data_IF_403582647281
#
_entry.id   IF_403582647281
#
_cell.length_a   1.000
_cell.length_b   1.000
_cell.length_c   1.000
_cell.angle_alpha   90.00
_cell.angle_beta   90.00
_cell.angle_gamma   90.00
#
_symmetry.space_group_name_H-M   'P 1'
#
loop_
_entity.id
_entity.type
_entity.pdbx_description
1 polymer ?
#
# COMPACT_ATOMS: atom_id res chain seq x y z
N UNK A 1 28.19 71.28 17.20
CA UNK A 1 27.21 71.88 17.54
C UNK A 1 27.16 72.95 16.29
N UNK A 2 25.88 73.19 15.99
CA UNK A 2 25.29 73.32 14.51
C UNK A 2 25.62 72.10 13.37
N UNK A 3 24.52 72.23 12.23
CA UNK A 3 23.20 72.27 11.82
C UNK A 3 22.95 71.72 10.58
N UNK A 4 22.02 70.90 10.82
CA UNK A 4 21.62 70.22 9.31
C UNK A 4 21.45 71.47 8.31
N UNK A 5 21.58 71.00 6.84
CA UNK A 5 20.57 70.50 5.63
C UNK A 5 20.88 69.32 4.44
N UNK A 6 19.71 68.95 4.39
CA UNK A 6 18.48 68.32 4.01
C UNK A 6 18.55 67.95 2.61
N UNK A 7 17.60 66.70 2.39
CA UNK A 7 18.30 65.63 1.54
C UNK A 7 16.46 65.53 0.85
N UNK A 8 16.24 65.80 -0.45
CA UNK A 8 14.88 66.05 -1.46
C UNK A 8 14.35 64.75 -1.31
N UNK A 9 12.96 64.98 -1.70
CA UNK A 9 12.08 64.20 -1.96
C UNK A 9 12.35 63.34 -3.69
N UNK A 10 12.54 61.94 -3.64
CA UNK A 10 12.53 61.35 -4.54
C UNK A 10 11.36 60.34 -5.23
N UNK A 11 10.94 60.24 -6.64
CA UNK A 11 9.85 60.19 -7.11
C UNK A 11 8.98 58.66 -6.92
N UNK A 12 8.08 58.22 -6.65
CA UNK A 12 6.98 56.85 -6.50
C UNK A 12 7.63 55.78 -7.39
N UNK A 13 8.03 54.79 -6.67
CA UNK A 13 8.32 53.09 -7.41
C UNK A 13 7.09 52.73 -7.63
N UNK A 14 6.70 52.13 -9.22
CA UNK A 14 5.73 50.93 -9.18
C UNK A 14 5.88 50.33 -8.92
N UNK A 15 5.38 49.16 -8.09
CA UNK A 15 5.69 48.05 -7.47
C UNK A 15 5.40 46.90 -8.73
N UNK A 16 6.78 45.94 -8.41
CA UNK A 16 7.17 44.71 -9.10
C UNK A 16 6.15 43.44 -8.91
N UNK A 17 5.32 43.03 -9.98
CA UNK A 17 4.58 41.62 -9.75
C UNK A 17 5.28 41.02 -9.49
N UNK A 18 4.91 39.68 -8.41
CA UNK A 18 6.03 39.00 -8.11
C UNK A 18 5.97 37.74 -9.17
N UNK A 19 7.17 37.04 -9.00
CA UNK A 19 7.58 35.85 -9.77
C UNK A 19 6.30 34.64 -9.60
N UNK A 20 5.40 34.46 -8.77
CA UNK A 20 4.69 33.94 -8.39
C UNK A 20 3.08 34.12 -9.61
N UNK A 21 2.66 35.36 -9.80
CA UNK A 21 2.11 35.48 -10.75
C UNK A 21 1.97 35.13 -12.07
N UNK A 22 3.15 35.20 -12.69
CA UNK A 22 3.85 35.43 -14.11
C UNK A 22 3.99 33.13 -13.60
N UNK A 23 4.06 32.85 -13.19
CA UNK A 23 3.71 31.01 -13.16
C UNK A 23 2.44 30.85 -13.14
N UNK A 24 1.75 31.45 -12.40
CA UNK A 24 0.15 31.14 -12.17
C UNK A 24 -0.57 31.03 -13.68
N UNK A 25 -0.13 32.35 -13.99
CA UNK A 25 -0.25 32.50 -15.53
C UNK A 25 -0.31 32.08 -16.82
N UNK A 26 0.90 31.36 -16.81
CA UNK A 26 1.53 30.39 -17.05
C UNK A 26 0.88 29.15 -17.32
N UNK A 27 0.72 28.85 -15.97
CA UNK A 27 -0.01 27.11 -15.75
C UNK A 27 -1.86 27.06 -16.44
N UNK A 28 -2.43 28.59 -16.15
CA UNK A 28 -3.73 28.72 -16.77
C UNK A 28 -3.91 28.46 -18.19
N UNK A 29 -2.65 29.20 -18.83
CA UNK A 29 -2.58 28.89 -20.49
C UNK A 29 -2.31 28.10 -20.87
N UNK A 30 -1.56 27.32 -20.12
CA UNK A 30 -1.24 25.66 -20.98
C UNK A 30 -2.53 24.93 -20.33
N UNK A 31 -2.99 25.05 -19.53
CA UNK A 31 -4.13 24.23 -19.14
C UNK A 31 -5.42 24.72 -19.99
N UNK A 32 -5.29 25.65 -20.36
CA UNK A 32 -6.41 26.29 -21.65
C UNK A 32 -6.30 25.53 -22.79
N UNK A 33 -5.23 25.63 -23.55
CA UNK A 33 -4.00 25.51 -24.62
C UNK A 33 -4.47 23.47 -24.70
N UNK A 34 -4.35 22.82 -23.32
CA UNK A 34 -4.73 21.31 -23.75
C UNK A 34 -5.65 20.78 -23.74
N UNK A 35 -6.78 21.83 -22.76
CA UNK A 35 -8.15 21.88 -23.37
C UNK A 35 -8.89 21.97 -24.65
N UNK A 36 -8.42 23.20 -25.05
CA UNK A 36 -8.42 23.28 -26.39
C UNK A 36 -7.73 22.19 -27.76
N UNK A 37 -6.48 22.00 -27.73
CA UNK A 37 -6.11 20.20 -28.31
C UNK A 37 -7.26 19.53 -28.17
N UNK A 38 -7.57 19.21 -26.98
CA UNK A 38 -8.48 17.77 -26.46
C UNK A 38 -10.00 18.13 -27.43
N UNK A 39 -10.50 19.52 -27.41
CA UNK A 39 -11.70 19.62 -28.02
C UNK A 39 -11.44 19.51 -29.83
N UNK A 40 -10.26 20.28 -29.94
CA UNK A 40 -9.82 19.81 -31.10
C UNK A 40 -9.97 18.52 -32.05
N UNK A 41 -8.68 17.98 -31.48
CA UNK A 41 -8.91 16.67 -31.60
C UNK A 41 -10.27 15.50 -31.67
N UNK A 42 -11.35 15.92 -30.41
CA UNK A 42 -12.55 15.76 -30.76
C UNK A 42 -13.21 15.53 -31.40
N UNK A 43 -13.08 16.78 -32.10
CA UNK A 43 -14.01 17.74 -33.24
C UNK A 43 -13.45 16.88 -34.50
N UNK A 44 -12.43 17.05 -34.89
CA UNK A 44 -11.36 16.28 -35.92
C UNK A 44 -11.70 14.66 -35.46
N UNK A 45 -11.55 13.99 -35.07
CA UNK A 45 -12.28 12.43 -34.71
C UNK A 45 -13.84 12.35 -35.27
N UNK A 46 -14.68 13.52 -34.34
CA UNK A 46 -16.48 13.93 -34.91
C UNK A 46 -16.27 14.13 -36.75
N UNK A 47 -15.53 14.79 -36.89
CA UNK A 47 -15.41 15.30 -38.61
C UNK A 47 -15.28 13.87 -39.55
N UNK A 48 -14.27 13.51 -39.06
CA UNK A 48 -13.88 12.05 -39.74
C UNK A 48 -15.01 11.05 -39.74
N UNK A 49 -14.77 10.59 -38.53
CA UNK A 49 -16.52 9.72 -38.70
C UNK A 49 -17.62 10.44 -39.05
N UNK A 50 -18.14 11.31 -39.46
CA UNK A 50 -18.82 12.14 -40.29
C UNK A 50 -18.61 12.02 -41.61
N UNK A 51 -17.72 11.74 -42.49
CA UNK A 51 -17.15 11.53 -43.29
C UNK A 51 -16.99 10.39 -43.67
N UNK A 52 -16.73 9.36 -42.77
CA UNK A 52 -16.94 8.01 -43.33
C UNK A 52 -18.40 7.80 -43.01
N UNK A 53 -19.26 8.17 -42.11
CA UNK A 53 -20.78 7.69 -42.46
C UNK A 53 -21.13 8.52 -43.66
N UNK A 54 -20.50 9.38 -44.54
CA UNK A 54 -21.03 10.25 -46.08
C UNK A 54 -20.18 9.14 -47.15
N UNK A 55 -19.87 8.21 -46.95
CA UNK A 55 -19.51 6.92 -48.48
C UNK A 55 -20.00 5.56 -48.31
N UNK A 56 -21.43 5.47 -47.56
CA UNK A 56 -21.99 4.10 -47.51
C UNK A 56 -23.22 4.20 -48.14
N UNK A 57 -24.03 3.89 -48.98
CA UNK A 57 -25.32 3.54 -49.40
C UNK A 57 -26.32 3.21 -48.50
N UNK A 58 -27.56 3.67 -47.58
CA UNK A 58 -28.58 3.05 -47.44
C UNK A 58 -28.80 3.14 -46.10
N UNK A 59 -29.47 4.05 -45.27
CA UNK A 59 -30.11 4.07 -43.67
C UNK A 59 -31.41 3.29 -43.38
N UNK A 60 -30.75 2.47 -41.94
CA UNK A 60 -31.67 2.30 -41.24
C UNK A 60 -31.26 1.55 -40.35
N UNK A 61 -30.90 0.39 -40.86
CA UNK A 61 -30.37 -1.35 -39.86
C UNK A 61 -29.08 -1.48 -38.59
N UNK A 62 -28.11 -0.74 -39.50
CA UNK A 62 -26.47 -0.50 -38.77
C UNK A 62 -26.85 0.78 -37.45
N UNK A 63 -27.41 1.70 -37.55
CA UNK A 63 -27.45 2.42 -36.17
C UNK A 63 -28.23 1.97 -35.28
N UNK A 64 -28.97 1.58 -35.64
CA UNK A 64 -29.76 0.28 -34.13
C UNK A 64 -28.85 -0.99 -34.02
N UNK A 65 -28.31 -1.23 -34.60
CA UNK A 65 -27.35 -2.25 -34.57
C UNK A 65 -26.06 -1.86 -33.35
N UNK A 66 -25.39 -0.94 -34.03
CA UNK A 66 -24.42 -0.58 -32.72
C UNK A 66 -24.88 0.07 -31.80
N UNK A 67 -26.06 0.60 -31.79
CA UNK A 67 -26.76 1.43 -30.27
C UNK A 67 -27.56 0.31 -29.51
N UNK A 68 -27.79 -0.74 -30.35
CA UNK A 68 -28.38 -2.37 -29.35
C UNK A 68 -26.99 -2.90 -28.53
N UNK A 69 -26.00 -2.84 -29.32
CA UNK A 69 -24.49 -3.30 -28.99
C UNK A 69 -23.76 -2.36 -27.85
N UNK A 70 -23.61 -0.78 -27.97
CA UNK A 70 -23.20 -0.30 -27.37
C UNK A 70 -23.62 0.07 -25.40
N UNK A 71 -25.03 -0.56 -26.21
CA UNK A 71 -26.02 -0.76 -24.40
C UNK A 71 -25.45 -1.88 -23.88
N UNK A 72 -24.89 -3.10 -24.07
CA UNK A 72 -24.57 -4.33 -23.45
C UNK A 72 -23.39 -4.44 -23.09
N UNK A 73 -22.53 -3.50 -23.18
CA UNK A 73 -20.85 -3.38 -23.32
C UNK A 73 -20.73 -2.60 -21.71
N UNK A 74 -21.45 -1.67 -21.56
CA UNK A 74 -21.08 -0.80 -20.15
C UNK A 74 -22.49 -1.32 -19.15
N UNK A 75 -22.18 -2.70 -19.04
CA UNK A 75 -22.02 -2.77 -17.61
C UNK A 75 -20.71 -2.34 -16.60
N UNK A 76 -21.68 -0.99 -16.41
CA UNK A 76 -21.30 -0.12 -15.62
C UNK A 76 -21.46 -1.22 -14.29
N UNK A 77 -20.61 -1.73 -13.67
CA UNK A 77 -20.69 -2.46 -12.51
C UNK A 77 -21.50 -1.01 -11.33
N UNK A 78 -22.43 -1.02 -11.02
CA UNK A 78 -23.63 -0.66 -10.09
C UNK A 78 -22.31 -0.51 -9.14
N UNK A 79 -21.26 -0.24 -8.68
CA UNK A 79 -20.01 -0.17 -7.44
C UNK A 79 -21.16 0.44 -6.44
N UNK A 80 -21.75 0.06 -5.97
CA UNK A 80 -22.71 0.20 -4.80
C UNK A 80 -21.67 0.85 -3.18
N UNK A 81 -22.22 2.03 -3.42
CA UNK A 81 -21.40 3.13 -2.64
C UNK A 81 -21.16 2.28 -1.55
N UNK A 82 -19.99 2.66 -1.33
CA UNK A 82 -19.66 1.95 -0.30
C UNK A 82 -20.22 2.30 1.34
N UNK A 83 -20.88 1.47 2.08
CA UNK A 83 -21.24 2.16 3.99
C UNK A 83 -20.44 3.11 4.20
N UNK A 84 -20.85 3.74 5.16
CA UNK A 84 -19.70 4.59 6.18
C UNK A 84 -19.05 3.59 6.97
N UNK A 85 -19.22 2.15 7.44
CA UNK A 85 -18.72 1.17 7.67
C UNK A 85 -17.09 1.29 7.04
N UNK A 86 -17.51 0.59 5.69
CA UNK A 86 -16.80 0.20 4.43
C UNK A 86 -15.83 1.32 4.26
N UNK A 87 -16.15 2.94 3.99
CA UNK A 87 -15.42 3.79 4.25
C UNK A 87 -14.31 4.11 5.03
N UNK A 88 -15.14 3.70 6.34
CA UNK A 88 -13.77 4.07 7.63
C UNK A 88 -13.04 2.90 7.28
N UNK A 89 -12.88 1.72 7.08
CA UNK A 89 -11.74 1.08 6.94
C UNK A 89 -10.84 1.07 5.58
N UNK A 90 -11.49 1.27 4.85
CA UNK A 90 -10.96 1.74 2.97
C UNK A 90 -9.87 3.08 4.08
N UNK A 91 -9.88 3.44 4.81
CA UNK A 91 -9.52 5.01 5.25
C UNK A 91 -8.37 4.52 6.26
N UNK A 92 -8.91 3.23 7.25
CA UNK A 92 -7.57 2.88 8.13
C UNK A 92 -6.51 2.22 7.07
N UNK A 93 -7.07 1.60 6.20
CA UNK A 93 -6.29 0.92 5.35
C UNK A 93 -4.79 1.93 4.79
N UNK A 94 -5.66 2.73 4.05
CA UNK A 94 -4.69 4.05 3.28
C UNK A 94 -3.61 4.57 4.78
N UNK A 95 -4.10 4.96 5.42
CA UNK A 95 -4.17 5.19 6.74
C UNK A 95 -2.30 4.64 7.08
N UNK A 96 -2.60 3.32 7.57
CA UNK A 96 -1.62 2.63 7.58
C UNK A 96 -0.38 2.25 6.26
N UNK A 97 -0.87 2.30 5.05
CA UNK A 97 -0.19 2.53 3.76
C UNK A 97 0.80 3.85 3.95
N UNK A 98 0.16 5.04 4.16
CA UNK A 98 1.22 6.30 4.34
C UNK A 98 1.90 6.14 5.66
N UNK A 99 1.33 5.83 6.82
CA UNK A 99 2.58 5.99 7.69
C UNK A 99 3.56 5.67 7.60
N UNK A 100 2.91 3.81 7.23
CA UNK A 100 4.43 2.58 7.05
C UNK A 100 5.08 3.24 6.33
N UNK A 101 4.82 3.29 5.06
CA UNK A 101 5.73 4.48 4.05
C UNK A 101 6.63 5.61 4.48
N UNK A 102 5.73 6.45 5.26
CA UNK A 102 6.80 7.42 5.89
C UNK A 102 8.02 6.98 6.95
N UNK A 103 7.37 6.44 7.75
CA UNK A 103 8.51 5.27 8.86
C UNK A 103 9.56 4.84 8.36
N UNK A 104 9.45 3.94 6.70
CA UNK A 104 10.50 2.83 6.15
C UNK A 104 11.22 4.29 4.90
N UNK A 105 10.57 5.34 4.86
CA UNK A 105 11.44 6.77 4.24
C UNK A 105 12.25 7.32 4.72
N UNK A 106 12.09 7.30 5.87
CA UNK A 106 13.57 7.74 7.19
C UNK A 106 14.30 6.83 7.68
N UNK A 107 15.14 7.14 7.04
CA UNK A 107 16.59 6.24 7.09
C UNK A 107 17.38 6.46 8.20
N UNK A 108 17.25 7.55 8.78
CA UNK A 108 18.34 7.32 10.25
C UNK A 108 17.40 6.93 11.30
N UNK A 109 18.47 6.33 12.15
CA UNK A 109 17.83 6.18 13.39
C UNK A 109 17.53 4.60 13.41
N UNK A 110 17.84 3.53 12.43
CA UNK A 110 17.67 2.57 12.90
C UNK A 110 19.13 1.92 12.69
N UNK A 111 18.72 0.71 13.87
CA UNK A 111 19.45 -0.10 14.78
C UNK A 111 19.69 -0.99 14.26
N UNK A 112 21.07 -2.16 14.35
CA UNK A 112 20.50 -3.33 13.80
C UNK A 112 20.29 -4.31 14.80
N UNK A 113 19.04 -5.26 14.97
CA UNK A 113 18.93 -6.31 16.00
C UNK A 113 19.61 -7.58 15.25
N UNK A 114 19.93 -7.98 14.51
CA UNK A 114 20.09 -9.14 14.10
C UNK A 114 20.97 -8.91 12.12
N UNK A 115 21.73 -9.53 12.13
CA UNK A 115 21.97 -10.17 11.01
C UNK A 115 22.53 -11.58 10.28
N UNK A 116 21.63 -12.16 9.44
CA UNK A 116 21.53 -13.85 9.57
C UNK A 116 22.69 -14.07 8.26
N UNK A 117 23.55 -15.48 8.17
CA UNK A 117 24.49 -15.73 7.26
C UNK A 117 24.02 -15.48 5.76
N UNK A 118 22.89 -15.76 5.38
CA UNK A 118 22.09 -15.56 4.35
C UNK A 118 22.04 -13.91 3.71
N UNK A 119 22.43 -13.22 4.38
CA UNK A 119 22.30 -11.57 4.02
C UNK A 119 21.11 -11.18 5.36
N UNK A 120 20.16 -11.70 5.44
CA UNK A 120 19.19 -10.88 6.01
C UNK A 120 19.19 -10.31 7.01
N UNK A 121 18.23 -9.00 7.43
CA UNK A 121 18.85 -8.15 8.39
C UNK A 121 17.50 -8.06 8.61
N UNK A 122 17.41 -7.59 10.53
CA UNK A 122 16.35 -7.33 11.28
C UNK A 122 17.42 -5.99 11.61
N UNK A 123 16.23 -4.95 11.49
CA UNK A 123 16.46 -3.83 12.01
C UNK A 123 15.54 -3.26 12.64
N UNK A 124 15.26 -2.43 14.04
CA UNK A 124 14.67 -1.40 14.84
C UNK A 124 14.50 -0.19 14.75
N UNK A 125 13.29 0.80 15.22
CA UNK A 125 13.59 2.08 15.22
C UNK A 125 12.58 2.50 16.38
N UNK A 126 13.06 2.94 17.53
CA UNK A 126 12.09 3.69 18.63
C UNK A 126 11.45 5.22 17.92
N UNK A 127 9.97 4.97 17.59
CA UNK A 127 8.62 6.32 17.22
C UNK A 127 8.31 6.73 18.16
N UNK A 128 8.49 8.17 18.64
CA UNK A 128 7.36 8.78 19.77
C UNK A 128 6.12 7.66 19.94
N UNK A 129 5.42 8.22 18.79
CA UNK A 129 3.57 7.99 19.16
C UNK A 129 3.89 6.44 19.19
N UNK A 130 4.38 5.28 18.31
CA UNK A 130 4.55 4.14 18.04
C UNK A 130 4.66 3.00 19.17
N UNK A 131 6.28 3.31 19.24
CA UNK A 131 6.85 2.66 20.32
C UNK A 131 8.22 2.22 19.06
N UNK A 132 8.75 1.03 20.04
CA UNK A 132 9.52 -0.14 18.85
C UNK A 132 9.16 -0.60 17.63
N UNK A 133 9.47 -0.47 16.26
CA UNK A 133 8.88 -1.34 15.23
C UNK A 133 10.26 -1.75 14.92
N UNK A 134 10.38 -3.01 14.19
CA UNK A 134 10.99 -3.91 13.36
C UNK A 134 11.26 -3.98 11.78
N UNK A 135 11.74 -3.69 11.28
CA UNK A 135 12.29 -3.73 9.79
C UNK A 135 13.35 -5.13 9.36
N UNK A 136 12.21 -5.86 8.51
CA UNK A 136 13.04 -7.03 8.02
C UNK A 136 13.36 -6.76 6.36
N UNK A 137 15.15 -7.26 6.16
CA UNK A 137 15.36 -6.91 4.61
C UNK A 137 15.69 -8.11 4.35
N UNK A 138 15.30 -8.54 2.91
CA UNK A 138 15.38 -10.19 2.09
C UNK A 138 15.51 -10.28 0.95
N UNK A 139 16.07 -10.76 0.44
CA UNK A 139 16.09 -11.26 -0.81
C UNK A 139 15.33 -12.51 -0.90
N UNK A 140 14.48 -13.13 -1.57
CA UNK A 140 13.61 -13.93 -2.01
C UNK A 140 14.29 -14.21 -3.52
N UNK A 141 14.72 -16.03 -3.83
CA UNK A 141 14.96 -16.46 -5.23
C UNK A 141 13.46 -16.92 -6.10
N UNK A 142 12.45 -16.02 -5.89
CA UNK A 142 11.13 -15.54 -6.65
C UNK A 142 10.68 -14.48 -7.49
N UNK A 143 10.72 -14.95 -8.58
CA UNK A 143 9.57 -13.22 -9.37
C UNK A 143 8.57 -12.78 -8.47
N UNK A 144 8.32 -11.50 -8.76
CA UNK A 144 7.50 -10.61 -7.47
C UNK A 144 6.25 -10.92 -7.64
N UNK A 145 5.68 -11.70 -8.78
CA UNK A 145 3.84 -11.87 -8.53
C UNK A 145 3.80 -13.20 -7.69
N UNK A 146 5.31 -14.34 -7.76
CA UNK A 146 5.06 -15.49 -6.93
C UNK A 146 4.80 -15.35 -5.61
N UNK A 147 5.86 -14.23 -5.08
CA UNK A 147 5.86 -13.48 -3.86
C UNK A 147 4.77 -13.17 -3.16
N UNK A 148 4.10 -12.39 -4.27
CA UNK A 148 2.90 -11.40 -4.22
C UNK A 148 1.23 -12.72 -4.00
N UNK A 149 1.81 -13.75 -4.69
CA UNK A 149 0.52 -14.39 -4.44
C UNK A 149 0.49 -15.08 -3.35
N UNK A 150 1.29 -15.73 -2.89
CA UNK A 150 1.68 -16.29 -1.46
C UNK A 150 1.13 -15.57 -0.49
N UNK A 151 1.54 -14.45 -0.34
CA UNK A 151 1.34 -13.41 0.45
C UNK A 151 0.39 -12.38 0.75
N UNK A 152 -0.67 -12.68 -0.39
CA UNK A 152 -1.85 -11.65 -0.61
C UNK A 152 -3.12 -13.14 -1.23
N UNK A 153 -2.99 -13.52 -1.97
CA UNK A 153 -3.79 -14.26 -2.75
C UNK A 153 -4.03 -15.53 -2.27
N UNK A 154 -3.00 -16.19 -1.17
CA UNK A 154 -3.30 -17.50 -0.39
C UNK A 154 -3.22 -17.40 0.79
N UNK A 155 -3.60 -15.83 1.30
CA UNK A 155 -2.84 -15.86 2.54
C UNK A 155 -3.37 -16.47 3.69
N UNK A 156 -5.06 -16.77 3.62
CA UNK A 156 -5.75 -18.24 4.27
C UNK A 156 -4.60 -20.03 4.80
N UNK A 157 -4.05 -19.48 3.63
CA UNK A 157 -2.93 -20.92 3.68
C UNK A 157 -1.66 -20.91 4.63
N UNK A 158 -1.48 -19.03 4.70
CA UNK A 158 -0.65 -18.96 5.56
C UNK A 158 0.27 -19.98 6.83
N UNK A 159 -1.01 -20.52 7.23
CA UNK A 159 -0.61 -21.39 8.57
C UNK A 159 -0.21 -22.88 7.89
N UNK A 160 -0.42 -23.35 7.11
CA UNK A 160 0.11 -24.37 6.17
C UNK A 160 2.34 -24.41 6.09
N UNK A 161 2.34 -23.32 6.07
CA UNK A 161 3.93 -23.31 6.04
C UNK A 161 4.39 -21.93 7.13
N UNK A 162 3.68 -21.51 7.87
CA UNK A 162 4.31 -20.95 8.83
C UNK A 162 3.87 -21.47 10.08
N UNK A 163 4.83 -21.96 10.69
CA UNK A 163 4.79 -22.61 12.27
C UNK A 163 3.93 -20.98 13.40
N UNK A 164 4.67 -20.11 12.70
CA UNK A 164 4.26 -18.77 13.81
C UNK A 164 2.59 -18.29 13.39
N UNK A 165 1.79 -19.14 12.53
CA UNK A 165 0.76 -18.83 12.45
C UNK A 165 -0.37 -19.77 12.46
N UNK A 166 -1.01 -20.14 13.48
CA UNK A 166 -2.37 -21.36 13.40
C UNK A 166 -3.09 -20.80 12.24
N UNK A 167 -3.97 -19.60 12.43
CA UNK A 167 -4.64 -19.84 11.33
C UNK A 167 -4.82 -18.19 10.45
N UNK A 168 -5.27 -17.53 9.38
CA UNK A 168 -5.53 -16.50 9.00
C UNK A 168 -7.00 -16.88 8.53
N UNK A 169 -8.19 -15.77 8.60
CA UNK A 169 -9.46 -16.08 8.23
C UNK A 169 -9.48 -14.42 7.51
N UNK A 170 -10.48 -14.37 6.28
CA UNK A 170 -10.54 -13.16 5.67
C UNK A 170 -12.12 -13.14 6.33
N UNK A 171 -12.58 -12.29 7.04
CA UNK A 171 -13.77 -11.63 7.42
C UNK A 171 -14.14 -10.70 6.62
N UNK A 172 -13.81 -9.90 5.81
CA UNK A 172 -14.16 -9.55 4.71
C UNK A 172 -13.68 -8.66 3.86
N UNK A 173 -14.04 -8.90 2.78
CA UNK A 173 -13.17 -7.84 1.43
C UNK A 173 -14.06 -6.51 0.92
N UNK A 174 -13.48 -5.84 1.44
CA UNK A 174 -13.86 -4.15 0.49
C UNK A 174 -13.58 -4.07 -0.58
N UNK A 175 -14.01 -3.79 -1.71
CA UNK A 175 -13.41 -3.38 -2.84
C UNK A 175 -12.38 -3.84 -3.56
N UNK A 176 -11.40 -3.47 -4.09
CA UNK A 176 -10.43 -4.14 -4.65
C UNK A 176 -8.91 -4.81 -3.84
N UNK A 177 -8.89 -3.78 -3.09
CA UNK A 177 -7.84 -3.66 -2.40
C UNK A 177 -7.74 -3.41 -0.82
N UNK A 178 -9.32 -3.38 -0.57
CA UNK A 178 -8.90 -3.73 1.13
C UNK A 178 -9.49 -5.19 1.65
N UNK A 179 -9.08 -5.64 2.98
CA UNK A 179 -9.56 -6.83 3.39
C UNK A 179 -9.33 -6.81 4.81
N UNK A 180 -10.91 -7.50 5.65
CA UNK A 180 -10.84 -7.36 7.11
C UNK A 180 -10.16 -8.66 7.57
N UNK A 181 -9.06 -9.02 8.58
CA UNK A 181 -8.68 -10.49 8.81
C UNK A 181 -8.63 -10.54 9.93
N UNK A 182 -9.02 -11.69 10.15
CA UNK A 182 -8.63 -12.32 11.77
C UNK A 182 -7.20 -13.01 11.96
N UNK A 183 -6.71 -12.95 12.68
CA UNK A 183 -5.43 -13.93 12.45
C UNK A 183 -4.82 -14.68 13.83
N UNK A 184 -4.71 -15.43 13.78
CA UNK A 184 -4.12 -16.67 15.21
C UNK A 184 -2.88 -16.65 14.94
N UNK A 185 -1.95 -16.30 15.91
CA UNK A 185 -0.71 -16.59 16.46
C UNK A 185 -0.71 -18.27 16.84
N UNK A 186 0.06 -18.91 16.55
CA UNK A 186 0.53 -19.93 17.10
C UNK A 186 0.86 -19.57 17.75
N UNK A 187 1.28 -20.84 19.12
CA UNK A 187 2.01 -20.92 20.53
C UNK A 187 3.42 -20.44 20.26
N UNK A 188 4.16 -19.81 20.97
CA UNK A 188 5.79 -19.79 20.98
C UNK A 188 6.51 -20.95 21.48
N UNK A 189 7.55 -21.01 21.22
CA UNK A 189 8.52 -22.21 21.72
C UNK A 189 8.55 -22.19 23.35
N UNK A 190 8.02 -22.96 23.93
CA UNK A 190 8.28 -23.02 25.62
C UNK A 190 6.87 -22.10 25.86
N UNK A 191 5.89 -21.64 25.07
CA UNK A 191 4.97 -21.12 25.53
C UNK A 191 5.33 -19.86 26.79
N UNK A 192 6.58 -19.43 26.10
CA UNK A 192 7.11 -18.07 26.97
C UNK A 192 5.61 -17.00 26.64
N UNK A 193 4.79 -16.94 25.47
CA UNK A 193 4.20 -15.94 25.45
C UNK A 193 2.75 -16.93 24.62
N UNK A 194 1.89 -16.59 25.94
CA UNK A 194 0.46 -17.05 25.79
C UNK A 194 0.15 -16.95 24.28
N UNK A 195 -1.16 -17.19 23.79
CA UNK A 195 -1.89 -17.40 22.71
C UNK A 195 -2.45 -15.91 22.48
N UNK A 196 -2.15 -15.42 21.26
CA UNK A 196 -2.60 -14.11 20.69
C UNK A 196 -3.16 -14.14 19.72
N UNK A 197 -4.35 -12.92 19.60
CA UNK A 197 -5.30 -13.34 18.15
C UNK A 197 -5.46 -11.81 17.56
N UNK A 198 -5.30 -11.53 16.44
CA UNK A 198 -5.34 -9.96 15.83
C UNK A 198 -6.80 -9.69 15.19
N UNK A 199 -7.24 -8.65 14.65
CA UNK A 199 -8.03 -8.08 13.82
C UNK A 199 -7.73 -7.05 13.10
N UNK A 200 -7.51 -7.15 12.21
CA UNK A 200 -6.98 -6.36 11.08
C UNK A 200 -7.60 -5.58 9.59
N UNK A 201 -7.40 -4.18 9.59
CA UNK A 201 -7.42 -4.38 8.10
C UNK A 201 -6.22 -4.44 7.26
N UNK A 202 -6.31 -4.29 6.04
CA UNK A 202 -4.95 -4.76 5.25
C UNK A 202 -5.65 -3.83 3.96
N UNK A 203 -4.70 -3.20 3.39
CA UNK A 203 -4.62 -2.48 2.13
C UNK A 203 -3.52 -2.77 1.17
N UNK A 204 -4.03 -4.14 0.42
CA UNK A 204 -2.33 -4.16 -0.67
C UNK A 204 -2.87 -3.09 -1.96
N UNK A 205 -1.35 -2.44 -2.43
CA UNK A 205 -1.39 -1.43 -3.45
C UNK A 205 -0.37 -1.95 -4.34
N UNK A 206 -0.60 -1.65 -5.87
CA UNK A 206 0.69 -1.87 -7.06
C UNK A 206 0.63 -0.63 -7.33
N UNK A 207 2.01 0.03 -7.43
CA UNK A 207 2.45 1.00 -8.40
C UNK A 207 3.68 0.47 -9.17
N UNK A 208 3.68 0.50 -10.45
CA UNK A 208 4.36 0.07 -11.48
C UNK A 208 4.66 -1.47 -11.04
N UNK A 209 6.30 -1.52 -10.97
CA UNK A 209 6.47 -2.75 -10.37
C UNK A 209 7.06 -3.31 -8.87
N UNK A 210 6.46 -2.34 -7.94
CA UNK A 210 6.38 -2.19 -6.82
C UNK A 210 4.25 -2.35 -6.15
N UNK A 211 4.82 -3.55 -5.32
CA UNK A 211 3.81 -3.95 -4.38
C UNK A 211 3.77 -3.67 -3.02
N UNK A 212 2.60 -2.67 -2.51
CA UNK A 212 2.76 -2.68 -0.76
C UNK A 212 1.37 -3.82 -0.23
N UNK A 213 1.75 -4.00 0.80
CA UNK A 213 1.29 -4.96 1.60
C UNK A 213 0.67 -4.20 3.24
N UNK A 214 -0.16 -3.03 3.72
CA UNK A 214 -0.44 -2.36 4.50
C UNK A 214 -1.36 -2.62 5.36
N UNK A 215 -1.22 -2.69 6.85
CA UNK A 215 -2.21 -2.84 7.83
C UNK A 215 -2.08 -2.85 8.80
N UNK A 216 -3.22 -2.28 9.46
CA UNK A 216 -3.30 -1.81 11.03
C UNK A 216 -4.40 -2.98 11.82
N UNK A 217 -4.49 -3.06 12.81
CA UNK A 217 -5.32 -3.27 13.91
C UNK A 217 -7.03 -2.14 13.89
N UNK A 218 -7.72 -2.83 13.62
CA UNK A 218 -9.21 -2.43 13.62
C UNK A 218 -10.31 -3.44 13.94
N UNK A 219 -11.60 -2.93 14.84
CA UNK A 219 -12.33 -3.21 15.14
C UNK A 219 -13.44 -3.69 14.40
N UNK A 220 -13.81 -5.17 14.73
CA UNK A 220 -14.84 -5.57 13.85
C UNK A 220 -16.16 -5.97 14.45
N UNK A 221 -17.34 -5.87 14.61
CA UNK A 221 -18.50 -5.98 15.64
C UNK A 221 -18.03 -7.67 15.81
N UNK A 222 -18.16 -8.40 14.29
CA UNK A 222 -18.80 -9.82 14.07
C UNK A 222 -17.92 -10.22 14.65
N UNK A 223 -16.50 -9.57 14.94
CA UNK A 223 -15.31 -11.01 15.76
C UNK A 223 -14.33 -10.11 16.81
N UNK A 224 -15.93 -10.36 17.71
CA UNK A 224 -15.24 -9.79 19.32
C UNK A 224 -13.70 -10.45 19.38
N UNK A 225 -13.30 -10.32 20.65
CA UNK A 225 -12.34 -11.30 21.73
C UNK A 225 -12.91 -12.48 22.09
N UNK A 226 -11.78 -13.68 21.42
CA UNK A 226 -12.11 -14.89 21.80
C UNK A 226 -11.58 -15.56 23.05
N UNK A 227 -12.50 -16.07 23.77
CA UNK A 227 -12.30 -17.04 24.92
C UNK A 227 -10.85 -17.85 25.00
N UNK A 228 -9.55 -17.62 25.40
CA UNK A 228 -8.17 -18.13 25.44
C UNK A 228 -7.60 -17.44 24.47
N UNK A 229 -7.49 -16.25 23.74
CA UNK A 229 -6.35 -15.43 23.04
C UNK A 229 -6.62 -14.32 24.13
N UNK A 230 -5.14 -13.64 24.13
CA UNK A 230 -5.15 -11.96 24.40
C UNK A 230 -5.25 -11.58 23.15
N UNK A 231 -6.23 -10.44 22.67
CA UNK A 231 -6.34 -9.47 21.16
C UNK A 231 -5.02 -8.82 21.46
N UNK A 232 -4.43 -9.14 20.82
CA UNK A 232 -3.17 -7.93 20.39
C UNK A 232 -3.45 -6.95 19.12
N UNK A 233 -2.63 -5.98 19.35
CA UNK A 233 -2.73 -4.82 17.98
C UNK A 233 -1.58 -4.75 17.34
N UNK A 234 -1.62 -4.66 16.32
CA UNK A 234 -0.75 -4.43 15.11
C UNK A 234 -0.97 -2.67 14.83
N UNK A 235 0.07 -2.19 15.44
CA UNK A 235 0.32 -0.87 14.49
C UNK A 235 0.16 -0.59 13.26
N UNK A 236 0.68 0.39 12.81
CA UNK A 236 0.89 0.41 11.30
C UNK A 236 2.60 -0.39 10.49
N UNK A 237 2.29 -1.52 10.03
CA UNK A 237 2.84 -1.86 9.15
C UNK A 237 2.37 -2.30 8.02
N UNK A 238 3.75 -2.66 7.13
CA UNK A 238 3.43 -2.93 5.80
C UNK A 238 4.61 -3.81 5.26
N UNK A 239 4.66 -4.57 4.03
CA UNK A 239 5.12 -5.56 3.15
C UNK A 239 5.71 -4.67 1.76
N UNK A 240 6.68 -4.30 1.60
CA UNK A 240 7.21 -3.55 0.47
C UNK A 240 7.79 -4.92 -0.61
N UNK A 241 7.34 -5.09 -1.64
CA UNK A 241 7.72 -6.35 -2.33
C UNK A 241 8.19 -5.54 -3.99
N UNK A 242 9.26 -5.41 -4.30
CA UNK A 242 9.94 -4.87 -5.82
C UNK A 242 10.81 -5.73 -6.07
N UNK A 243 10.92 -6.25 -7.44
CA UNK A 243 11.78 -7.00 -8.12
C UNK A 243 13.60 -6.46 -7.55
N UNK A 244 14.12 -7.25 -7.53
CA UNK A 244 15.52 -7.00 -6.96
C UNK A 244 16.50 -5.57 -8.31
N UNK A 245 16.86 -4.77 -8.37
CA UNK A 245 17.63 -4.39 -9.40
C UNK A 245 18.72 -5.20 -9.79
N UNK A 246 18.77 -5.38 -11.44
CA UNK A 246 19.42 -6.69 -12.38
C UNK A 246 19.35 -7.44 -11.99
N UNK A 247 18.17 -8.12 -11.12
CA UNK A 247 17.96 -9.50 -11.62
C UNK A 247 16.38 -9.81 -11.13
N UNK A 248 15.47 -9.72 -12.35
CA UNK A 248 13.99 -9.45 -11.91
C UNK A 248 13.31 -11.21 -11.67
N UNK A 249 13.91 -12.31 -11.27
CA UNK A 249 13.67 -13.21 -10.59
C UNK A 249 13.90 -13.38 -9.56
N UNK A 250 14.47 -12.31 -8.88
CA UNK A 250 14.64 -12.08 -7.56
C UNK A 250 13.66 -11.31 -6.68
N UNK A 251 13.29 -11.14 -5.82
CA UNK A 251 12.21 -9.88 -5.23
C UNK A 251 12.99 -9.54 -3.48
N UNK A 252 13.11 -8.42 -3.67
CA UNK A 252 13.42 -8.03 -2.70
C UNK A 252 12.13 -7.60 -1.63
N UNK A 253 11.80 -8.60 -0.10
CA UNK A 253 11.17 -7.72 0.59
C UNK A 253 11.18 -7.05 1.78
N UNK A 254 10.77 -5.92 2.05
CA UNK A 254 11.17 -5.08 3.09
C UNK A 254 10.20 -5.05 4.24
N UNK A 255 9.93 -6.22 5.12
CA UNK A 255 8.80 -6.00 6.10
C UNK A 255 9.06 -4.94 7.34
N UNK A 256 7.81 -4.04 7.59
CA UNK A 256 8.28 -3.14 8.27
C UNK A 256 6.96 -3.74 9.57
N UNK A 257 7.04 -4.33 11.02
CA UNK A 257 6.56 -4.85 11.65
C UNK A 257 6.20 -3.76 13.59
N UNK A 258 4.73 -3.51 13.67
CA UNK A 258 4.80 -2.69 14.86
C UNK A 258 3.66 -3.43 15.64
N UNK A 259 3.67 -4.25 16.44
CA UNK A 259 3.01 -4.65 17.26
C UNK A 259 3.25 -4.21 18.57
N UNK A 260 1.99 -4.21 19.37
CA UNK A 260 1.89 -4.50 21.04
C UNK A 260 1.07 -6.01 21.36
N UNK A 261 1.93 -6.43 21.38
CA UNK A 261 1.58 -8.02 21.69
C UNK A 261 0.45 -8.11 23.29
N UNK A 262 0.52 -6.53 24.20
CA UNK A 262 -0.25 -7.02 25.36
C UNK A 262 0.01 -8.12 26.46
N UNK A 263 -0.32 -7.42 27.64
CA UNK A 263 -0.39 -7.99 28.71
C UNK A 263 0.58 -8.09 29.42
N UNK A 264 1.64 -8.94 30.27
CA UNK A 264 2.50 -8.67 30.83
C UNK A 264 3.94 -8.98 30.74
N UNK A 265 4.25 -8.64 29.85
CA UNK A 265 6.04 -9.07 29.19
C UNK A 265 7.14 -8.37 29.43
N UNK A 266 8.05 -8.67 29.86
CA UNK A 266 9.26 -8.03 29.50
C UNK A 266 9.87 -7.48 28.45
N UNK A 267 9.90 -6.26 28.15
CA UNK A 267 10.24 -5.60 26.60
C UNK A 267 11.41 -6.29 26.09
N UNK A 268 12.23 -6.89 26.68
CA UNK A 268 13.41 -7.66 26.09
C UNK A 268 12.82 -9.16 25.24
N UNK A 269 11.68 -9.50 26.09
CA UNK A 269 11.32 -10.50 25.52
C UNK A 269 10.29 -10.54 24.29
N UNK A 270 9.67 -9.46 24.24
CA UNK A 270 8.85 -8.70 23.31
C UNK A 270 9.67 -8.36 22.26
N UNK A 271 11.02 -7.83 22.56
CA UNK A 271 11.83 -7.51 21.33
C UNK A 271 12.84 -8.32 20.92
N UNK A 272 13.13 -10.04 21.25
CA UNK A 272 13.59 -10.97 21.17
C UNK A 272 12.35 -11.75 19.88
N UNK A 273 11.59 -12.27 20.37
CA UNK A 273 10.30 -13.12 19.87
C UNK A 273 9.93 -12.25 18.55
N UNK A 274 9.76 -10.78 18.78
CA UNK A 274 9.41 -10.22 17.48
C UNK A 274 10.38 -10.05 16.78
N UNK A 275 11.50 -9.70 16.58
CA UNK A 275 12.94 -10.13 15.85
C UNK A 275 12.80 -11.28 15.25
N UNK A 276 12.93 -12.20 15.99
CA UNK A 276 13.31 -13.97 15.62
C UNK A 276 11.86 -14.52 14.88
N UNK A 277 10.38 -13.78 14.99
CA UNK A 277 9.63 -14.16 14.57
C UNK A 277 9.69 -13.58 12.39
N UNK A 278 10.66 -12.21 12.77
CA UNK A 278 10.66 -11.79 11.06
C UNK A 278 12.05 -13.11 10.17
N UNK A 279 12.92 -13.53 10.90
CA UNK A 279 14.04 -13.87 10.72
C UNK A 279 13.42 -15.79 10.30
N UNK A 280 12.25 -15.79 10.96
CA UNK A 280 11.61 -17.31 10.97
C UNK A 280 10.49 -17.37 10.08
N UNK A 281 9.86 -16.25 9.41
CA UNK A 281 9.16 -16.06 8.48
C UNK A 281 9.98 -15.84 6.98
N UNK A 282 11.07 -15.28 7.13
CA UNK A 282 11.50 -15.52 5.27
C UNK A 282 12.23 -16.97 5.60
N UNK A 283 12.66 -17.31 6.40
CA UNK A 283 13.14 -18.94 5.95
C UNK A 283 12.12 -19.71 5.72
N UNK A 284 10.58 -20.02 6.56
CA UNK A 284 9.29 -20.48 5.55
C UNK A 284 9.24 -19.72 4.51
N UNK A 285 9.00 -18.97 4.02
CA UNK A 285 8.90 -18.01 3.21
C UNK A 285 9.48 -18.50 1.83
N UNK A 286 10.57 -18.29 2.17
CA UNK A 286 11.86 -19.37 0.80
C UNK A 286 11.86 -20.99 0.90
N UNK A 287 11.29 -21.83 2.08
CA UNK A 287 11.06 -23.17 1.83
C UNK A 287 9.80 -23.50 1.09
N UNK A 288 8.39 -22.46 1.38
CA UNK A 288 7.52 -22.80 0.77
C UNK A 288 7.59 -22.23 -1.02
N UNK A 289 8.21 -21.52 -1.21
CA UNK A 289 8.12 -20.77 -2.91
C UNK A 289 9.66 -21.80 -3.51
N UNK A 290 10.49 -22.29 -2.76
CA UNK A 290 11.17 -23.47 -3.59
C UNK A 290 10.47 -25.09 -3.73
N UNK A 291 9.62 -24.90 -3.10
CA UNK A 291 8.51 -26.18 -3.32
C UNK A 291 7.43 -25.89 -4.19
N UNK A 292 7.36 -25.11 -4.12
CA UNK A 292 6.11 -24.75 -4.91
C UNK A 292 6.45 -24.60 -6.77
N UNK A 293 8.01 -24.31 -6.93
CA UNK A 293 8.89 -24.51 -8.12
C UNK A 293 8.71 -26.25 -8.43
N UNK A 294 9.47 -26.78 -7.91
CA UNK A 294 9.40 -28.20 -7.78
C UNK A 294 8.19 -28.79 -8.44
N UNK A 295 7.00 -28.67 -8.09
CA UNK A 295 5.57 -29.14 -8.21
C UNK A 295 5.16 -28.90 -9.17
N UNK A 296 5.46 -27.51 -10.07
CA UNK A 296 4.93 -26.92 -11.29
C UNK A 296 6.42 -26.97 -12.41
N UNK A 297 7.44 -28.03 -12.19
CA UNK A 297 8.11 -28.52 -13.12
C UNK A 297 7.78 -30.01 -13.29
#
# INVERSE_FOLDING_TARGET
MRKKPGLALAPGALPKKSQAQQTLCSWRATRSLLSGLRRQAAVAISQELSKLACRGTGPSTWINQVRRRSSLLSSRLEEKPFSEMEISYIKQGEEALQKSLSILGDQDGWKTETVVDNGDKVLSKVLPDVGKVFRLEVVVDQPLDAVYSELVDNMEQMGDWNPNVQEIKILQKIGKDTVITHEKAAATPGNIVGPRDFVSVRCSKRRGSTCVLAGMSTKYGAMPEQEGFIRAENGPTCMILRPLPGSPSQTKLTWLLSIDLKGWLPKTIINQVLSQTQVDFANHLRERLAQTVAVSC
#
